data_IF_432614387572
#
_entry.id   IF_432614387572
#
_cell.length_a   1.000
_cell.length_b   1.000
_cell.length_c   1.000
_cell.angle_alpha   90.00
_cell.angle_beta   90.00
_cell.angle_gamma   90.00
#
_symmetry.space_group_name_H-M   'P 1'
#
loop_
_entity.id
_entity.type
_entity.pdbx_description
1 polymer ?
#
# COMPACT_ATOMS: atom_id res chain seq x y z
N UNK A 1 -12.56 51.26 -5.26
CA UNK A 1 -11.64 50.75 -5.92
C UNK A 1 -11.77 49.07 -6.03
N UNK A 2 -12.29 48.25 -6.42
CA UNK A 2 -11.96 46.83 -6.43
C UNK A 2 -10.54 45.98 -6.75
N UNK A 3 -10.16 45.26 -5.30
CA UNK A 3 -8.78 44.88 -5.56
C UNK A 3 -8.50 43.77 -6.39
N UNK A 4 -7.90 44.00 -7.59
CA UNK A 4 -7.41 42.94 -8.68
C UNK A 4 -7.36 41.63 -8.13
N UNK A 5 -8.29 40.30 -8.52
CA UNK A 5 -7.93 39.26 -7.87
C UNK A 5 -6.20 39.25 -8.56
N UNK A 6 -5.45 38.77 -7.75
CA UNK A 6 -4.02 38.19 -8.27
C UNK A 6 -4.53 36.84 -8.82
N UNK A 7 -3.62 36.59 -9.93
CA UNK A 7 -3.82 35.32 -10.63
C UNK A 7 -2.94 34.57 -10.08
N UNK A 8 -3.93 33.70 -9.59
CA UNK A 8 -3.86 32.19 -8.92
C UNK A 8 -2.71 31.48 -9.83
N UNK A 9 -1.68 31.33 -9.57
CA UNK A 9 -0.81 30.21 -10.01
C UNK A 9 -1.11 28.55 -9.29
N UNK A 10 -1.48 28.06 -10.59
CA UNK A 10 -2.05 27.15 -10.48
C UNK A 10 -1.30 25.71 -11.18
N UNK A 11 -0.61 25.39 -9.64
CA UNK A 11 0.33 23.99 -10.22
C UNK A 11 -1.01 23.77 -10.70
N UNK A 12 -0.10 22.38 -11.89
CA UNK A 12 -0.83 21.02 -12.23
C UNK A 12 -1.20 19.97 -11.67
N UNK A 13 0.47 20.08 -10.33
CA UNK A 13 0.50 18.81 -9.86
C UNK A 13 -0.41 18.58 -9.05
N UNK A 14 -0.61 20.14 -8.12
CA UNK A 14 -1.60 20.22 -6.78
C UNK A 14 -3.26 20.16 -6.77
N UNK A 15 -3.47 18.98 -5.89
CA UNK A 15 -4.56 18.50 -6.26
C UNK A 15 -5.34 19.39 -4.68
N UNK A 16 -6.27 19.88 -5.64
CA UNK A 16 -7.03 21.03 -4.04
C UNK A 16 -7.51 19.62 -3.61
N UNK A 17 -7.46 20.45 -1.87
CA UNK A 17 -8.26 19.43 -1.27
C UNK A 17 -9.73 19.55 -1.46
N UNK A 18 -10.53 18.46 -1.68
CA UNK A 18 -12.01 18.43 -1.42
C UNK A 18 -12.73 18.95 -0.19
N UNK A 19 -11.71 19.30 0.86
CA UNK A 19 -12.39 19.82 2.14
C UNK A 19 -13.98 18.87 2.80
N UNK A 20 -14.72 20.01 3.76
CA UNK A 20 -15.97 19.08 3.99
C UNK A 20 -16.75 18.65 3.37
N UNK A 21 -17.35 19.27 1.62
CA UNK A 21 -17.46 18.19 1.04
C UNK A 21 -17.04 17.23 0.39
N UNK A 22 -16.06 16.73 0.15
CA UNK A 22 -15.40 15.27 -0.02
C UNK A 22 -15.77 14.69 1.06
N UNK A 23 -15.09 15.08 2.37
CA UNK A 23 -15.58 13.69 3.56
C UNK A 23 -17.31 13.72 3.26
N UNK A 24 -18.12 14.17 3.17
CA UNK A 24 -19.88 13.78 2.61
C UNK A 24 -19.90 13.32 1.58
N UNK A 25 -19.25 13.37 0.82
CA UNK A 25 -19.46 12.62 -0.15
C UNK A 25 -19.20 11.20 -0.41
N UNK A 26 -18.15 10.63 0.36
CA UNK A 26 -17.44 9.13 0.83
C UNK A 26 -18.33 8.97 2.00
N UNK A 27 -19.17 9.74 3.18
CA UNK A 27 -19.94 9.15 3.91
C UNK A 27 -21.45 8.48 3.27
N UNK A 28 -21.62 9.78 2.29
CA UNK A 28 -22.64 8.70 1.44
C UNK A 28 -22.83 8.01 0.60
N UNK A 29 -21.25 7.93 -0.42
CA UNK A 29 -21.29 6.77 -0.92
C UNK A 29 -20.59 5.40 -0.10
N UNK A 30 -20.61 5.66 0.97
CA UNK A 30 -20.44 4.22 2.06
C UNK A 30 -21.85 3.78 2.42
N UNK A 31 -22.34 4.83 2.99
CA UNK A 31 -24.01 4.89 3.28
C UNK A 31 -24.75 3.92 2.24
N UNK A 32 -24.78 4.82 1.15
CA UNK A 32 -25.30 3.66 -0.12
C UNK A 32 -24.71 2.36 -0.64
N UNK A 33 -23.77 2.31 -0.14
CA UNK A 33 -23.37 0.77 -0.53
C UNK A 33 -23.25 0.35 0.72
N UNK A 34 -23.31 0.47 2.09
CA UNK A 34 -23.70 -0.04 2.76
C UNK A 34 -25.40 -0.94 3.57
N UNK A 35 -26.27 -0.02 2.25
CA UNK A 35 -27.75 -0.36 1.98
C UNK A 35 -27.80 -1.49 0.75
N UNK A 36 -26.81 -1.24 -0.04
CA UNK A 36 -27.16 -1.93 -1.66
C UNK A 36 -26.54 -3.32 -1.86
N UNK A 37 -25.36 -3.32 -0.88
CA UNK A 37 -24.81 -4.47 -0.59
C UNK A 37 -25.14 -5.92 1.23
N UNK A 38 -24.73 -7.17 0.66
CA UNK A 38 -24.84 -7.58 1.71
C UNK A 38 -23.82 -8.39 2.60
N UNK A 39 -22.82 -7.59 1.82
CA UNK A 39 -21.27 -8.34 2.46
C UNK A 39 -20.56 -6.91 3.00
N UNK A 40 -19.78 -6.44 3.92
CA UNK A 40 -19.11 -5.38 4.27
C UNK A 40 -17.54 -6.51 4.65
N UNK A 41 -16.47 -5.84 4.00
CA UNK A 41 -14.86 -6.40 4.54
C UNK A 41 -14.07 -5.38 4.96
N UNK A 42 -13.55 -5.02 5.77
CA UNK A 42 -12.47 -4.85 6.40
C UNK A 42 -11.33 -5.35 5.90
N UNK A 43 -10.81 -4.81 4.82
CA UNK A 43 -9.05 -5.75 4.19
C UNK A 43 -8.05 -5.04 4.26
N UNK A 44 -6.54 -5.03 4.55
CA UNK A 44 -5.50 -4.98 4.62
C UNK A 44 -4.49 -4.68 3.73
N UNK A 45 -3.90 -3.50 2.46
CA UNK A 45 -3.02 -4.27 1.53
C UNK A 45 -1.36 -4.00 2.23
N UNK A 46 -0.81 -5.00 1.64
CA UNK A 46 0.94 -4.55 1.72
C UNK A 46 1.42 -4.54 0.77
N UNK A 47 2.37 -3.57 0.75
CA UNK A 47 3.40 -2.79 -0.11
C UNK A 47 2.25 -2.71 -1.36
N UNK A 48 0.96 -1.89 -1.15
CA UNK A 48 0.19 -1.23 -1.66
C UNK A 48 1.00 -0.05 -2.67
N UNK A 49 0.14 -0.92 -4.06
CA UNK A 49 0.66 0.27 -5.65
C UNK A 49 -0.77 -0.04 -6.62
N UNK A 50 -1.25 1.34 -6.65
CA UNK A 50 -2.11 1.63 -6.96
C UNK A 50 -2.60 0.56 -8.71
N UNK A 51 -1.15 0.12 -9.36
CA UNK A 51 -1.25 -0.45 -10.31
C UNK A 51 -2.32 -2.07 -10.19
N UNK A 52 -2.01 -2.33 -9.12
CA UNK A 52 -2.56 -4.10 -8.95
C UNK A 52 -3.65 -3.54 -7.99
N UNK A 53 -3.97 -2.71 -7.21
CA UNK A 53 -5.36 -2.50 -7.03
C UNK A 53 -5.95 -2.14 -7.90
N UNK A 54 -5.69 -1.29 -9.28
CA UNK A 54 -6.49 -1.45 -10.23
C UNK A 54 -7.22 -2.65 -10.68
N UNK A 55 -6.32 -4.05 -10.78
CA UNK A 55 -6.18 -5.22 -11.52
C UNK A 55 -7.79 -5.97 -10.37
N UNK A 56 -7.31 -5.56 -9.10
CA UNK A 56 -7.72 -6.18 -8.08
C UNK A 56 -9.61 -5.59 -8.39
N UNK A 57 -9.53 -4.59 -8.61
CA UNK A 57 -11.10 -3.81 -8.82
C UNK A 57 -11.47 -4.26 -10.32
N UNK A 58 -10.31 -4.57 -11.12
CA UNK A 58 -11.08 -4.87 -12.55
C UNK A 58 -12.04 -6.24 -11.94
N UNK A 59 -11.58 -7.17 -11.34
CA UNK A 59 -12.18 -8.54 -11.20
C UNK A 59 -12.99 -8.08 -10.56
N UNK A 60 -13.17 -7.67 -9.77
CA UNK A 60 -14.83 -7.34 -8.68
C UNK A 60 -15.46 -6.05 -9.35
N UNK A 61 -16.05 -6.24 -10.61
CA UNK A 61 -16.61 -5.32 -11.29
C UNK A 61 -18.14 -4.72 -10.64
N UNK A 62 -18.77 -6.03 -10.03
CA UNK A 62 -19.44 -6.01 -9.02
C UNK A 62 -19.38 -5.90 -7.78
N UNK A 63 -18.38 -5.45 -7.48
CA UNK A 63 -17.93 -4.77 -5.77
C UNK A 63 -17.12 -3.79 -5.54
N UNK A 64 -17.53 -3.15 -4.38
CA UNK A 64 -17.40 -1.79 -4.47
C UNK A 64 -16.16 -1.74 -3.24
N UNK A 65 -15.19 -0.93 -3.79
CA UNK A 65 -13.76 -0.82 -2.94
C UNK A 65 -13.97 0.81 -2.06
N UNK A 66 -13.60 1.08 -0.96
CA UNK A 66 -12.99 2.56 -0.59
C UNK A 66 -12.17 2.18 0.11
N UNK A 67 -11.15 3.64 -0.24
CA UNK A 67 -10.03 3.62 0.66
C UNK A 67 -10.40 5.42 1.07
N UNK A 68 -9.88 5.68 2.19
CA UNK A 68 -10.18 6.77 2.41
C UNK A 68 -9.92 6.74 3.55
N UNK A 69 -10.26 8.22 4.19
CA UNK A 69 -9.65 8.53 6.21
C UNK A 69 -10.58 6.95 7.32
N UNK A 70 -10.47 6.48 7.54
CA UNK A 70 -10.86 5.62 9.07
C UNK A 70 -11.88 6.02 9.02
N UNK A 71 -11.47 7.28 10.28
CA UNK A 71 -12.58 7.74 10.86
C UNK A 71 -13.50 8.35 9.94
N UNK A 72 -13.63 8.75 8.90
CA UNK A 72 -14.83 9.48 7.85
C UNK A 72 -15.66 8.32 7.68
N UNK A 73 -15.20 6.67 7.46
CA UNK A 73 -15.74 5.27 7.10
C UNK A 73 -16.00 4.90 8.07
N UNK A 74 -15.31 5.15 9.48
CA UNK A 74 -16.33 4.58 10.64
C UNK A 74 -17.26 5.34 10.99
N UNK A 75 -17.33 6.43 10.80
CA UNK A 75 -18.35 7.83 11.06
C UNK A 75 -19.26 7.47 9.70
N UNK A 76 -19.04 6.52 8.79
CA UNK A 76 -20.44 6.31 7.54
C UNK A 76 -21.11 5.61 8.37
N UNK A 77 -20.93 4.47 8.90
CA UNK A 77 -21.70 3.17 9.15
C UNK A 77 -21.69 3.48 10.51
N UNK A 78 -21.34 4.31 11.56
CA UNK A 78 -22.23 4.28 12.93
C UNK A 78 -21.22 3.59 13.77
N UNK A 79 -20.43 4.46 14.13
CA UNK A 79 -19.39 3.86 15.60
C UNK A 79 -19.83 3.11 17.14
N UNK A 80 -20.96 3.16 17.17
CA UNK A 80 -21.75 2.87 18.33
C UNK A 80 -22.70 2.25 18.33
N UNK A 81 -23.24 1.15 18.93
CA UNK A 81 -24.94 0.44 18.60
C UNK A 81 -26.04 1.62 18.60
N UNK A 82 -25.92 2.92 18.68
CA UNK A 82 -26.53 3.94 18.91
C UNK A 82 -27.39 4.45 17.63
N UNK A 83 -25.56 4.58 17.05
CA UNK A 83 -25.23 5.35 15.50
C UNK A 83 -25.44 4.53 14.76
N UNK A 84 -25.14 3.24 14.33
CA UNK A 84 -25.16 2.49 13.83
C UNK A 84 -26.66 2.22 12.94
N UNK A 85 -25.77 2.04 11.18
CA UNK A 85 -27.13 2.03 10.13
C UNK A 85 -27.88 0.55 10.26
N UNK A 86 -26.66 -0.51 10.35
CA UNK A 86 -27.91 -1.55 10.50
C UNK A 86 -27.08 -2.66 11.69
N UNK A 87 -27.75 -3.56 12.25
CA UNK A 87 -27.38 -4.52 13.32
C UNK A 87 -26.13 -4.51 13.40
N UNK A 88 -24.97 -4.34 14.54
CA UNK A 88 -23.85 -4.98 14.61
C UNK A 88 -22.65 -4.56 13.73
N UNK A 89 -22.91 -3.32 13.00
CA UNK A 89 -22.16 -2.96 11.65
C UNK A 89 -21.04 -1.92 12.73
N UNK A 90 -21.42 -1.79 13.78
CA UNK A 90 -20.05 -0.69 14.33
C UNK A 90 -18.87 -1.45 14.97
N UNK A 91 -18.92 -3.07 14.93
CA UNK A 91 -17.76 -3.75 14.85
C UNK A 91 -16.98 -3.67 13.49
N UNK A 92 -17.77 -3.70 12.74
CA UNK A 92 -16.56 -3.02 11.35
C UNK A 92 -16.04 -1.51 11.18
N UNK A 93 -16.50 -0.93 12.02
CA UNK A 93 -15.98 0.55 12.42
C UNK A 93 -14.98 0.55 12.96
N UNK A 94 -15.01 -0.20 14.08
CA UNK A 94 -13.90 -0.63 15.64
C UNK A 94 -12.55 -1.29 14.74
N UNK A 95 -13.08 -2.14 13.63
CA UNK A 95 -11.94 -2.88 13.00
C UNK A 95 -10.97 -2.18 11.74
N UNK A 96 -11.33 -0.71 11.79
CA UNK A 96 -10.84 0.28 11.10
C UNK A 96 -10.31 1.09 11.09
N UNK A 97 -8.77 0.15 11.74
CA UNK A 97 -7.36 0.79 12.38
C UNK A 97 -6.11 0.53 11.37
N UNK A 98 -5.63 1.61 11.49
CA UNK A 98 -4.03 1.34 10.47
C UNK A 98 -4.47 1.52 8.48
N UNK A 99 -3.61 1.34 8.03
CA UNK A 99 -4.00 0.98 6.47
C UNK A 99 -4.82 -0.01 5.87
N UNK A 100 -6.30 0.11 6.59
CA UNK A 100 -6.96 -0.43 5.71
C UNK A 100 -8.20 -0.04 4.93
N UNK A 101 -8.81 -0.58 3.99
CA UNK A 101 -10.18 -0.56 3.54
C UNK A 101 -11.17 -1.47 3.33
N UNK A 102 -12.74 -0.75 2.96
CA UNK A 102 -13.54 -1.35 2.47
C UNK A 102 -13.89 -1.99 1.51
N UNK A 103 -14.28 -3.02 1.26
CA UNK A 103 -15.10 -4.02 0.10
C UNK A 103 -16.56 -4.27 0.76
N UNK A 104 -17.41 -3.66 -0.33
CA UNK A 104 -18.98 -3.91 -0.26
C UNK A 104 -18.85 -4.89 -1.58
N UNK A 105 -20.24 -6.04 -1.04
CA UNK A 105 -19.89 -7.45 -2.12
C UNK A 105 -21.52 -7.98 -1.76
N UNK A 106 -21.53 -8.50 -3.06
CA UNK A 106 -22.54 -10.10 -2.95
C UNK A 106 -22.31 -10.99 -3.16
N UNK A 107 -20.96 -11.27 -3.61
CA UNK A 107 -19.86 -12.57 -3.46
C UNK A 107 -20.18 -13.39 -2.23
N UNK A 108 -20.12 -14.42 -2.43
CA UNK A 108 -20.18 -15.40 -1.50
C UNK A 108 -18.67 -15.39 -0.58
N UNK A 109 -18.39 -15.49 1.06
CA UNK A 109 -17.51 -15.18 1.62
C UNK A 109 -15.89 -16.88 0.91
N UNK A 110 -16.58 -17.41 0.75
CA UNK A 110 -15.62 -18.68 -0.10
C UNK A 110 -14.83 -17.77 -1.57
N UNK A 111 -15.62 -17.34 -2.20
CA UNK A 111 -15.34 -16.92 -3.51
C UNK A 111 -14.18 -15.56 -3.43
N UNK A 112 -14.68 -14.79 -1.99
CA UNK A 112 -13.43 -13.45 -1.85
C UNK A 112 -12.20 -13.85 -0.85
N UNK A 113 -12.55 -14.85 -0.03
CA UNK A 113 -11.32 -15.37 0.24
C UNK A 113 -10.18 -16.14 -0.49
N UNK A 114 -10.89 -17.01 -1.88
CA UNK A 114 -9.90 -17.92 -2.69
C UNK A 114 -9.64 -16.66 -3.34
N UNK A 115 -10.38 -15.45 -4.01
CA UNK A 115 -9.93 -14.82 -5.09
C UNK A 115 -8.94 -13.84 -4.46
N UNK A 116 -8.67 -14.12 -3.48
CA UNK A 116 -7.72 -12.65 -2.68
C UNK A 116 -6.50 -13.64 -1.85
N UNK A 117 -6.78 -15.01 -1.54
CA UNK A 117 -5.61 -15.69 -1.14
C UNK A 117 -4.65 -15.95 -2.50
N UNK A 118 -4.99 -16.30 -3.72
CA UNK A 118 -5.01 -16.58 -4.77
C UNK A 118 -4.26 -15.33 -5.88
N UNK A 119 -4.13 -14.21 -5.09
CA UNK A 119 -3.59 -12.74 -6.10
C UNK A 119 -2.75 -12.00 -5.11
N UNK A 120 -1.70 -12.74 -5.84
CA UNK A 120 -0.27 -11.84 -5.25
C UNK A 120 0.34 -11.75 -6.52
N UNK A 121 1.10 -10.38 -5.95
CA UNK A 121 2.25 -10.12 -7.54
C UNK A 121 3.46 -9.68 -7.04
N UNK A 122 4.39 -9.54 -7.53
CA UNK A 122 6.08 -9.45 -6.84
C UNK A 122 6.13 -8.11 -7.54
N UNK A 123 6.61 -7.24 -6.47
CA UNK A 123 7.27 -5.87 -6.75
C UNK A 123 8.74 -5.83 -6.11
N UNK A 124 8.82 -4.86 -6.33
CA UNK A 124 10.26 -3.86 -6.05
C UNK A 124 9.98 -3.46 -4.16
N UNK A 125 11.13 -3.57 -3.71
CA UNK A 125 10.95 -3.12 -2.32
C UNK A 125 10.93 -1.61 -2.22
N UNK A 126 10.33 -1.08 -1.22
CA UNK A 126 10.71 0.80 -1.26
C UNK A 126 11.75 0.78 -0.26
N UNK A 127 11.78 1.99 0.14
CA UNK A 127 12.52 2.72 1.40
C UNK A 127 11.65 2.34 2.92
N UNK A 128 12.31 2.04 3.74
CA UNK A 128 11.66 1.44 4.82
C UNK A 128 11.11 -0.07 5.21
N UNK A 129 11.00 -0.88 3.88
CA UNK A 129 10.81 -2.67 3.70
C UNK A 129 12.33 -2.80 4.23
N UNK A 130 12.12 -4.10 4.70
CA UNK A 130 12.85 -5.29 5.49
C UNK A 130 13.37 -5.84 4.14
N UNK A 131 14.78 -6.30 3.65
CA UNK A 131 15.41 -7.02 2.78
C UNK A 131 15.28 -8.78 2.91
N UNK A 132 14.91 -9.13 2.23
CA UNK A 132 14.40 -10.54 2.32
C UNK A 132 15.84 -11.23 1.83
N UNK A 133 16.92 -11.09 1.47
CA UNK A 133 18.00 -11.83 1.03
C UNK A 133 19.48 -10.39 0.57
N UNK A 134 20.12 -11.22 0.63
CA UNK A 134 21.18 -10.24 0.91
C UNK A 134 21.58 -10.21 -0.88
N UNK A 135 22.12 -8.77 -1.66
CA UNK A 135 22.20 -8.79 -2.89
C UNK A 135 23.42 -7.93 -2.70
N UNK A 136 24.47 -8.56 -3.50
CA UNK A 136 25.74 -8.70 -3.96
C UNK A 136 25.87 -8.43 -5.55
N UNK A 137 26.38 -7.11 -6.17
CA UNK A 137 27.09 -6.88 -7.45
C UNK A 137 28.81 -7.33 -7.81
N UNK A 138 29.39 -8.27 -8.22
CA UNK A 138 29.99 -8.99 -8.15
C UNK A 138 31.56 -7.79 -8.76
N UNK A 139 32.48 -7.62 -8.78
CA UNK A 139 33.31 -6.78 -9.26
C UNK A 139 33.41 -7.45 -10.78
N UNK A 140 33.77 -6.22 -11.92
CA UNK A 140 34.06 -6.31 -13.00
C UNK A 140 32.46 -5.59 -13.96
N UNK A 141 32.37 -6.26 -15.17
CA UNK A 141 30.90 -5.44 -15.61
C UNK A 141 30.06 -5.44 -14.90
N UNK A 142 29.08 -4.67 -15.03
CA UNK A 142 27.59 -4.92 -13.91
C UNK A 142 26.86 -5.05 -15.10
N UNK A 143 25.97 -6.20 -14.71
CA UNK A 143 24.79 -6.52 -15.85
C UNK A 143 23.42 -6.19 -14.72
N UNK A 144 22.60 -6.34 -15.82
CA UNK A 144 20.72 -6.41 -14.35
C UNK A 144 20.07 -7.78 -14.88
N UNK A 145 20.07 -7.96 -13.74
CA UNK A 145 18.78 -9.09 -14.00
C UNK A 145 19.13 -10.45 -14.07
N UNK A 146 18.70 -11.21 -14.06
CA UNK A 146 18.52 -12.89 -14.51
C UNK A 146 19.21 -13.20 -15.96
N UNK A 147 18.84 -12.39 -16.99
CA UNK A 147 19.66 -12.38 -18.39
C UNK A 147 20.95 -11.85 -18.47
N UNK A 148 21.50 -11.06 -17.26
CA UNK A 148 22.87 -10.36 -17.60
C UNK A 148 22.93 -9.82 -18.48
N UNK A 149 21.82 -8.38 -18.99
CA UNK A 149 21.61 -7.51 -19.87
C UNK A 149 22.77 -6.44 -19.06
N UNK A 150 23.36 -5.74 -19.93
CA UNK A 150 24.11 -4.52 -20.05
C UNK A 150 23.39 -3.31 -19.66
N UNK A 151 23.89 -2.65 -18.60
CA UNK A 151 23.18 -1.20 -18.19
C UNK A 151 23.76 -0.32 -19.43
N UNK A 152 22.71 0.64 -19.75
CA UNK A 152 22.73 1.75 -20.95
C UNK A 152 23.79 2.78 -20.01
N UNK A 153 25.02 3.31 -20.86
CA UNK A 153 25.80 3.78 -20.54
C UNK A 153 25.84 4.89 -19.46
N UNK A 154 24.53 5.79 -19.94
CA UNK A 154 23.78 7.17 -19.21
C UNK A 154 23.34 6.55 -17.98
N UNK A 155 23.17 5.52 -17.14
CA UNK A 155 22.95 5.10 -16.22
C UNK A 155 23.78 5.28 -15.21
N UNK A 156 25.38 5.37 -15.17
CA UNK A 156 26.20 5.57 -14.12
C UNK A 156 26.48 6.84 -13.95
N UNK A 157 26.05 7.90 -14.39
CA UNK A 157 25.88 9.06 -13.20
C UNK A 157 24.91 8.48 -11.94
N UNK A 158 24.01 7.98 -12.18
CA UNK A 158 22.81 7.97 -11.73
C UNK A 158 23.38 6.66 -10.29
N UNK A 159 23.78 6.06 -10.92
CA UNK A 159 24.54 4.81 -10.04
C UNK A 159 25.44 4.87 -8.88
N UNK A 160 26.06 5.86 -9.09
CA UNK A 160 27.23 6.87 -8.66
C UNK A 160 26.30 7.81 -7.63
N UNK A 161 25.10 8.15 -8.17
CA UNK A 161 25.03 9.06 -6.99
C UNK A 161 23.97 8.56 -5.99
N UNK A 162 23.44 6.85 -6.44
CA UNK A 162 22.87 6.07 -5.45
C UNK A 162 23.98 5.32 -4.65
N UNK A 163 25.09 5.82 -4.82
CA UNK A 163 26.21 5.24 -3.71
C UNK A 163 27.12 4.28 -4.04
N UNK A 164 26.86 3.60 -5.60
CA UNK A 164 27.31 2.52 -5.79
C UNK A 164 28.79 3.21 -6.69
N UNK A 165 29.98 2.57 -6.02
CA UNK A 165 31.27 2.78 -6.72
C UNK A 165 31.80 2.62 -8.25
N UNK A 166 30.41 3.07 -9.30
CA UNK A 166 30.93 2.81 -10.52
C UNK A 166 31.63 3.75 -11.47
N UNK A 167 32.13 2.85 -12.71
CA UNK A 167 33.27 3.67 -13.28
C UNK A 167 32.99 3.51 -14.79
N UNK A 168 32.78 4.09 -15.69
CA UNK A 168 32.90 3.90 -17.28
C UNK A 168 34.40 2.99 -17.89
N UNK A 169 34.26 1.87 -18.67
CA UNK A 169 35.40 1.71 -18.79
C UNK A 169 35.09 1.24 -20.52
N UNK A 170 35.36 1.67 -21.66
CA UNK A 170 35.27 1.08 -23.01
C UNK A 170 33.81 1.30 -23.26
N UNK A 171 32.98 2.16 -22.51
CA UNK A 171 31.67 2.38 -23.26
C UNK A 171 30.76 1.10 -22.21
N UNK A 172 31.44 0.43 -20.93
CA UNK A 172 30.64 -0.54 -19.98
C UNK A 172 30.84 -0.29 -18.72
N UNK A 173 29.57 0.04 -17.96
CA UNK A 173 29.70 0.39 -16.24
C UNK A 173 30.14 -1.12 -15.63
N UNK A 174 31.87 -0.46 -14.77
CA UNK A 174 32.39 -1.73 -14.09
C UNK A 174 32.46 -0.71 -12.77
N UNK A 175 32.64 -2.13 -11.73
CA UNK A 175 33.40 -1.82 -10.47
C UNK A 175 34.32 -2.67 -10.32
N UNK A 176 34.86 -1.73 -9.55
CA UNK A 176 36.64 -2.32 -9.48
C UNK A 176 36.50 -3.18 -7.77
N UNK A 177 35.90 -3.98 -7.01
CA UNK A 177 35.86 -4.43 -5.99
C UNK A 177 33.95 -5.00 -5.73
N UNK A 178 33.53 -5.92 -5.32
CA UNK A 178 31.97 -6.33 -4.91
C UNK A 178 31.37 -5.62 -4.14
N UNK A 179 30.31 -5.12 -4.44
CA UNK A 179 29.64 -4.20 -3.87
C UNK A 179 28.34 -5.01 -3.21
N UNK A 180 27.85 -4.55 -1.89
CA UNK A 180 26.78 -5.52 -1.27
C UNK A 180 25.66 -4.10 -1.61
N UNK A 181 24.86 -4.16 -1.74
CA UNK A 181 23.47 -2.95 -2.13
C UNK A 181 22.79 -3.26 -0.73
N UNK A 182 22.52 -4.90 0.28
CA UNK A 182 21.55 -4.98 0.82
C UNK A 182 22.41 -6.10 1.73
N UNK A 183 22.19 -6.23 2.80
CA UNK A 183 21.96 -7.83 3.72
C UNK A 183 20.66 -7.84 4.18
N UNK A 184 20.63 -9.54 4.25
CA UNK A 184 18.98 -9.78 4.34
C UNK A 184 18.71 -9.60 6.10
N UNK A 185 17.84 -8.51 6.52
CA UNK A 185 17.41 -8.26 7.36
C UNK A 185 17.45 -6.23 7.29
N UNK A 186 18.22 -6.00 6.58
CA UNK A 186 18.24 -4.92 6.41
C UNK A 186 17.24 -3.75 6.13
N UNK A 187 16.65 -3.10 6.92
CA UNK A 187 16.09 -1.99 6.39
C UNK A 187 16.30 -0.95 5.43
N UNK A 188 15.90 -0.93 4.25
CA UNK A 188 16.00 -0.76 3.20
C UNK A 188 15.98 0.91 3.36
N UNK A 189 17.48 1.88 2.38
CA UNK A 189 16.94 3.07 2.34
C UNK A 189 16.79 3.07 0.87
N UNK A 190 16.23 4.59 0.72
CA UNK A 190 15.93 5.05 -0.42
C UNK A 190 16.66 4.91 -1.48
N UNK A 191 18.35 5.13 -1.54
CA UNK A 191 19.38 4.93 -2.48
C UNK A 191 19.10 3.39 -2.97
N UNK A 192 18.96 2.21 -1.60
CA UNK A 192 19.46 1.18 -2.08
C UNK A 192 17.94 0.52 -2.96
N UNK A 193 17.16 0.70 -2.27
CA UNK A 193 15.04 0.34 -3.11
C UNK A 193 15.39 1.05 -4.69
N UNK A 194 16.14 2.33 -4.97
CA UNK A 194 16.42 2.67 -6.26
C UNK A 194 17.29 1.74 -7.17
N UNK A 195 18.61 1.19 -6.32
CA UNK A 195 19.72 0.33 -6.87
C UNK A 195 18.66 -1.48 -6.93
N UNK A 196 18.18 -2.18 -5.96
CA UNK A 196 17.32 -2.97 -6.02
C UNK A 196 16.43 -2.92 -7.58
N UNK A 197 15.79 -1.65 -7.69
CA UNK A 197 15.18 -1.68 -8.91
C UNK A 197 15.44 -1.48 -10.25
N UNK A 198 16.71 -0.85 -10.34
CA UNK A 198 17.52 -1.21 -11.44
C UNK A 198 18.02 -2.40 -12.19
N UNK A 199 18.12 -2.73 -11.20
CA UNK A 199 19.22 -4.41 -11.04
C UNK A 199 17.80 -5.86 -11.50
N UNK A 200 16.54 -5.26 -11.39
CA UNK A 200 15.21 -5.86 -11.37
C UNK A 200 15.28 -7.05 -10.29
N UNK A 201 15.89 -6.70 -8.83
CA UNK A 201 15.44 -7.63 -7.76
C UNK A 201 14.46 -7.35 -7.28
N UNK A 202 13.41 -8.16 -7.59
CA UNK A 202 11.76 -7.70 -6.50
C UNK A 202 12.46 -8.35 -5.32
N UNK A 203 11.71 -8.11 -4.12
CA UNK A 203 11.76 -8.45 -2.44
C UNK A 203 10.41 -7.87 -1.84
N UNK A 204 9.25 -7.24 -2.85
CA UNK A 204 8.53 -7.30 -1.89
C UNK A 204 7.39 -7.62 -2.81
N UNK A 205 5.92 -8.36 -2.08
CA UNK A 205 5.39 -8.95 -2.32
C UNK A 205 3.49 -8.05 -2.06
N UNK A 206 2.73 -7.83 -3.24
CA UNK A 206 1.79 -6.99 -3.05
C UNK A 206 0.65 -8.11 -2.90
N UNK A 207 0.26 -7.93 -1.57
CA UNK A 207 -0.59 -9.20 -0.90
C UNK A 207 -2.54 -8.22 -0.17
N UNK A 208 -3.46 -8.21 -0.39
CA UNK A 208 -4.39 -8.32 0.03
C UNK A 208 -4.57 -9.14 1.31
N UNK A 209 -4.87 -8.72 2.80
CA UNK A 209 -5.19 -9.74 3.73
C UNK A 209 -6.78 -9.20 4.43
N UNK A 210 -7.23 -10.25 4.20
CA UNK A 210 -8.63 -9.77 4.76
C UNK A 210 -8.93 -10.20 6.72
N UNK A 211 -9.34 -8.54 7.18
CA UNK A 211 -9.40 -8.79 8.53
C UNK A 211 -10.68 -9.00 9.05
N UNK A 212 -11.57 -8.59 8.28
CA UNK A 212 -12.97 -9.49 9.35
C UNK A 212 -14.10 -8.88 8.10
N UNK A 213 -14.93 -9.61 8.84
CA UNK A 213 -16.29 -9.37 7.18
C UNK A 213 -17.85 -9.37 8.83
N UNK A 214 -18.50 -8.77 7.63
CA UNK A 214 -20.05 -8.42 8.23
C UNK A 214 -21.14 -8.51 7.19
N UNK A 215 -21.92 -9.50 7.33
CA UNK A 215 -22.84 -9.92 6.70
C UNK A 215 -24.65 -9.25 6.85
N UNK A 216 -25.40 -9.07 6.31
CA UNK A 216 -26.68 -7.66 6.48
C UNK A 216 -27.75 -8.66 7.51
N UNK A 217 -27.43 -10.12 7.60
CA UNK A 217 -27.91 -10.45 9.12
C UNK A 217 -27.41 -9.84 10.44
N UNK A 218 -26.61 -9.22 10.55
CA UNK A 218 -26.06 -9.04 11.74
C UNK A 218 -24.68 -9.70 12.06
N UNK A 219 -24.26 -10.59 10.95
CA UNK A 219 -23.33 -11.69 11.46
C UNK A 219 -21.65 -11.16 11.38
N UNK A 220 -21.09 -10.83 12.36
CA UNK A 220 -19.36 -10.85 12.03
C UNK A 220 -19.04 -11.96 12.57
N UNK A 221 -17.85 -11.74 11.91
CA UNK A 221 -16.31 -12.75 11.75
C UNK A 221 -15.43 -11.83 12.04
N UNK A 222 -14.14 -12.50 12.25
CA UNK A 222 -12.91 -11.75 12.40
C UNK A 222 -12.58 -13.16 11.47
N UNK A 223 -11.58 -12.59 10.98
CA UNK A 223 -10.69 -13.74 10.25
C UNK A 223 -9.15 -13.78 10.87
N UNK A 224 -8.33 -12.24 11.16
CA UNK A 224 -7.39 -12.29 11.57
C UNK A 224 -7.28 -11.78 13.08
N UNK A 225 -6.30 -12.61 13.87
CA UNK A 225 -6.48 -12.13 15.78
C UNK A 225 -6.00 -10.39 15.51
N UNK A 226 -6.30 -10.21 16.74
CA UNK A 226 -5.92 -8.54 17.27
C UNK A 226 -4.35 -8.54 17.88
N UNK A 227 -3.96 -9.85 17.19
CA UNK A 227 -2.14 -9.33 17.58
C UNK A 227 -1.09 -8.30 16.93
N UNK A 228 -2.13 -7.49 15.94
CA UNK A 228 -1.12 -6.39 15.30
C UNK A 228 -1.46 -5.51 16.41
N UNK A 229 -2.70 -4.89 17.05
CA UNK A 229 -2.43 -4.26 18.12
C UNK A 229 -2.01 -3.84 19.21
N UNK A 230 -1.38 -4.66 19.94
CA UNK A 230 -0.94 -5.25 20.90
C UNK A 230 0.38 -4.92 21.48
N UNK A 231 1.20 -4.92 20.37
CA UNK A 231 2.82 -4.37 20.18
C UNK A 231 3.44 -2.99 20.48
N UNK A 232 2.00 -1.96 19.59
CA UNK A 232 2.22 -0.35 19.11
C UNK A 232 1.86 0.07 20.29
N UNK A 233 1.46 -0.57 21.05
CA UNK A 233 0.80 0.36 22.46
C UNK A 233 1.91 0.13 23.54
N UNK A 234 2.75 -1.23 23.39
CA UNK A 234 3.64 -1.22 24.75
C UNK A 234 4.83 -0.37 24.21
N UNK A 235 5.43 -0.10 23.23
CA UNK A 235 6.60 0.65 22.86
C UNK A 235 5.79 1.95 23.24
N UNK A 236 4.83 2.68 23.35
CA UNK A 236 4.68 3.82 23.80
C UNK A 236 4.61 4.35 25.50
N UNK A 237 4.33 3.38 26.25
CA UNK A 237 4.56 3.55 27.99
C UNK A 237 5.72 3.16 28.64
N UNK A 238 6.80 2.46 27.85
CA UNK A 238 8.01 2.55 28.09
C UNK A 238 9.03 4.13 27.57
N UNK A 239 8.89 4.37 27.08
CA UNK A 239 9.51 5.89 26.70
C UNK A 239 9.13 6.83 27.46
N UNK A 240 8.21 7.18 28.61
CA UNK A 240 7.70 7.94 29.29
C UNK A 240 7.80 7.91 30.96
N UNK A 241 9.06 7.01 31.62
CA UNK A 241 9.47 7.33 33.14
C UNK A 241 10.60 7.47 32.58
#
# INVERSE_FOLDING_TARGET
>A
MPKAKKSQVVHLTKVQSKGQKGRGAVMKAVQEAASAYDYVWVFSVENMRNQYLKTVRSNFKTSRFFFGSNKVMAKALGNEPETEIKENIHKISNALVGDVGLLFTNESVESVKKSFDEYEADDYARAGNIATYRVVVPAGEVFRGYAKEPFPNNMEPEMRDLGMPTRLREGKITIDSDYVICEEGDRLTSQQSRLLKHFWEKMAVFKIKLMCHWHNSGEFVQLVGSEASAEESEESDEEME
#
